data_IF_896892396146
#
_entry.id   IF_896892396146
#
_cell.length_a   1.000
_cell.length_b   1.000
_cell.length_c   1.000
_cell.angle_alpha   90.00
_cell.angle_beta   90.00
_cell.angle_gamma   90.00
#
_symmetry.space_group_name_H-M   'P 1'
#
loop_
_entity.id
_entity.type
_entity.pdbx_description
1 polymer ?
#
# COMPACT_ATOMS: atom_id res chain seq x y z
N UNK A 1 -7.86 22.76 -21.65
CA UNK A 1 -9.47 22.11 -21.49
C UNK A 1 -9.48 21.18 -22.76
N UNK A 2 -9.59 19.94 -23.02
CA UNK A 2 -9.52 19.25 -24.10
C UNK A 2 -10.85 19.93 -24.73
N UNK A 3 -10.90 19.97 -26.21
CA UNK A 3 -11.87 21.12 -26.97
C UNK A 3 -13.33 19.66 -27.38
N UNK A 4 -13.11 18.39 -26.74
CA UNK A 4 -13.72 17.22 -27.13
C UNK A 4 -14.83 17.07 -25.91
N UNK A 5 -16.16 16.71 -25.81
CA UNK A 5 -17.25 16.67 -24.87
C UNK A 5 -16.60 15.09 -24.00
N UNK A 6 -16.20 14.96 -22.57
CA UNK A 6 -16.03 13.88 -21.83
C UNK A 6 -17.03 12.63 -22.42
N UNK A 7 -16.67 11.28 -22.38
CA UNK A 7 -17.12 10.26 -23.32
C UNK A 7 -18.51 9.72 -22.08
N UNK A 8 -19.57 9.63 -22.40
CA UNK A 8 -20.39 9.41 -21.13
C UNK A 8 -20.25 7.68 -20.94
N UNK A 9 -20.94 7.48 -20.05
CA UNK A 9 -21.03 5.89 -19.41
C UNK A 9 -21.38 4.90 -20.08
N UNK A 10 -22.33 5.08 -21.27
CA UNK A 10 -22.89 4.30 -22.14
C UNK A 10 -22.12 3.96 -23.26
N UNK A 11 -21.42 5.53 -23.73
CA UNK A 11 -20.55 5.04 -25.03
C UNK A 11 -19.17 4.29 -24.67
N UNK A 12 -18.91 4.68 -23.52
CA UNK A 12 -16.91 3.80 -22.48
C UNK A 12 -17.69 2.43 -22.32
N UNK A 13 -19.24 2.24 -22.11
CA UNK A 13 -19.46 0.88 -22.15
C UNK A 13 -19.33 -0.27 -23.21
N UNK A 14 -19.90 0.80 -24.62
CA UNK A 14 -19.90 0.21 -25.88
C UNK A 14 -18.05 -0.19 -26.65
N UNK A 15 -17.19 1.21 -26.18
CA UNK A 15 -15.97 0.84 -26.79
C UNK A 15 -15.84 -0.03 -25.62
N UNK A 16 -16.00 -0.60 -24.33
CA UNK A 16 -15.18 -1.51 -23.70
C UNK A 16 -15.71 -2.81 -24.68
N UNK A 17 -16.48 -2.80 -24.63
CA UNK A 17 -17.46 -4.22 -25.18
C UNK A 17 -17.00 -5.07 -26.43
N UNK A 18 -17.03 -3.85 -27.49
CA UNK A 18 -16.37 -3.75 -28.84
C UNK A 18 -14.90 -4.00 -28.57
N UNK A 19 -14.29 -3.65 -27.85
CA UNK A 19 -12.53 -3.56 -27.66
C UNK A 19 -12.50 -5.29 -27.44
N UNK A 20 -12.85 -5.60 -26.33
CA UNK A 20 -13.04 -7.46 -25.74
C UNK A 20 -13.43 -8.32 -26.83
N UNK A 21 -14.16 -8.13 -27.69
CA UNK A 21 -14.86 -8.74 -28.99
C UNK A 21 -13.34 -8.66 -29.74
N UNK A 22 -12.80 -7.99 -29.90
CA UNK A 22 -11.35 -7.76 -30.84
C UNK A 22 -11.72 -6.88 -32.37
N UNK A 23 -12.99 -6.14 -32.36
CA UNK A 23 -13.24 -5.10 -33.31
C UNK A 23 -12.16 -4.33 -33.38
N UNK A 24 -11.66 -4.13 -34.78
CA UNK A 24 -10.75 -2.81 -34.85
C UNK A 24 -10.93 -1.56 -34.73
N UNK A 25 -9.93 -1.01 -33.98
CA UNK A 25 -10.45 0.39 -33.59
C UNK A 25 -11.08 1.58 -34.53
N UNK A 26 -10.96 1.25 -35.90
CA UNK A 26 -11.60 1.44 -36.90
C UNK A 26 -12.91 1.87 -36.95
N UNK A 27 -13.16 0.21 -36.67
CA UNK A 27 -14.82 -0.09 -36.47
C UNK A 27 -15.34 0.82 -35.44
N UNK A 28 -15.11 0.54 -34.34
CA UNK A 28 -15.13 1.39 -32.79
C UNK A 28 -15.39 2.73 -32.79
N UNK A 29 -14.70 3.33 -33.61
CA UNK A 29 -15.00 4.80 -33.79
C UNK A 29 -16.16 5.50 -34.85
N UNK A 30 -16.45 4.50 -35.90
CA UNK A 30 -17.74 4.49 -36.76
C UNK A 30 -18.81 3.83 -36.04
N UNK A 31 -18.91 3.02 -35.21
CA UNK A 31 -20.31 2.67 -34.36
C UNK A 31 -20.40 3.85 -33.25
N UNK A 32 -19.26 4.06 -32.44
CA UNK A 32 -19.24 5.23 -31.06
C UNK A 32 -19.37 6.73 -31.95
N UNK A 33 -19.30 7.35 -33.16
CA UNK A 33 -19.30 8.36 -33.50
C UNK A 33 -18.44 9.27 -33.34
N UNK A 34 -17.12 8.39 -32.83
CA UNK A 34 -15.93 9.53 -32.01
C UNK A 34 -14.99 9.77 -32.35
N UNK A 35 -13.93 10.68 -32.46
CA UNK A 35 -12.64 10.29 -32.67
C UNK A 35 -11.68 9.19 -32.41
N UNK A 36 -10.95 9.03 -32.95
CA UNK A 36 -9.96 7.99 -32.86
C UNK A 36 -9.12 8.75 -30.94
N UNK A 37 -8.84 9.54 -31.21
CA UNK A 37 -8.78 9.90 -30.17
C UNK A 37 -9.08 10.32 -28.60
N UNK A 38 -10.50 10.25 -29.12
CA UNK A 38 -11.31 10.12 -27.99
C UNK A 38 -11.90 8.73 -27.51
N UNK A 39 -11.96 7.63 -28.40
CA UNK A 39 -11.77 6.37 -27.95
C UNK A 39 -10.82 5.53 -27.58
N UNK A 40 -9.38 6.18 -27.57
CA UNK A 40 -7.91 5.48 -26.89
C UNK A 40 -8.31 6.16 -25.51
N UNK A 41 -7.69 5.24 -24.81
CA UNK A 41 -6.95 5.59 -23.13
C UNK A 41 -5.77 6.78 -23.28
N UNK A 42 -5.99 7.75 -22.58
CA UNK A 42 -5.04 8.40 -22.85
C UNK A 42 -4.15 7.98 -21.82
N UNK A 43 -2.23 8.20 -22.04
CA UNK A 43 -1.57 7.69 -20.84
C UNK A 43 -1.95 8.24 -20.10
N UNK A 44 -1.73 7.80 -18.93
CA UNK A 44 -1.98 8.50 -17.53
C UNK A 44 -0.67 8.71 -16.89
N UNK A 45 -0.40 9.72 -16.49
CA UNK A 45 0.82 10.22 -15.96
C UNK A 45 1.71 9.54 -14.91
N UNK A 46 2.56 9.35 -15.76
CA UNK A 46 3.71 8.59 -14.59
C UNK A 46 3.77 8.76 -13.16
N UNK A 47 3.77 7.61 -12.81
CA UNK A 47 3.97 7.44 -10.75
C UNK A 47 5.44 8.51 -10.94
N UNK A 48 5.74 9.57 -9.81
CA UNK A 48 7.21 9.86 -9.28
C UNK A 48 7.99 8.58 -9.06
N UNK A 49 7.26 7.88 -8.30
CA UNK A 49 7.83 6.70 -8.20
C UNK A 49 8.38 5.21 -8.73
N UNK A 50 9.78 5.15 -9.37
CA UNK A 50 9.84 3.60 -9.70
C UNK A 50 9.27 2.42 -8.94
N UNK A 51 9.63 1.64 -9.81
CA UNK A 51 9.25 0.34 -9.44
C UNK A 51 10.03 -0.21 -7.97
N UNK A 52 11.45 -0.10 -7.78
CA UNK A 52 12.66 -0.52 -6.91
C UNK A 52 11.85 0.74 -5.66
N UNK A 53 11.61 1.92 -5.99
CA UNK A 53 10.80 2.51 -4.51
C UNK A 53 9.87 2.38 -3.84
N UNK A 54 8.97 1.77 -4.88
CA UNK A 54 7.69 1.21 -4.23
C UNK A 54 7.91 -0.24 -3.90
N UNK A 55 9.39 -0.79 -4.26
CA UNK A 55 9.32 -2.22 -3.60
C UNK A 55 10.06 -1.56 -2.10
N UNK A 56 10.85 -1.04 -2.26
CA UNK A 56 11.95 -0.42 -1.08
C UNK A 56 10.42 -0.46 0.20
N UNK A 57 9.84 1.10 0.00
CA UNK A 57 8.54 1.17 0.73
C UNK A 57 7.92 -0.04 1.52
N UNK A 58 7.59 -0.90 0.63
CA UNK A 58 6.43 -1.93 1.11
C UNK A 58 7.38 -2.73 1.73
N UNK A 59 8.51 -3.16 1.58
CA UNK A 59 9.41 -3.93 2.15
C UNK A 59 9.75 -3.08 4.05
N UNK A 60 9.82 -1.80 3.35
CA UNK A 60 10.22 -1.14 4.96
C UNK A 60 8.91 -1.15 6.05
N UNK A 61 7.95 -0.77 5.32
CA UNK A 61 6.59 -1.08 6.23
C UNK A 61 6.09 -2.54 6.50
N UNK A 62 6.81 -3.32 5.92
CA UNK A 62 6.04 -4.63 6.25
C UNK A 62 6.88 -5.00 7.92
N UNK A 63 8.13 -4.74 7.59
CA UNK A 63 9.31 -5.59 8.49
C UNK A 63 9.57 -4.44 9.45
N UNK A 64 8.95 -3.06 9.34
CA UNK A 64 8.93 -2.40 10.72
C UNK A 64 8.11 -1.47 11.12
N UNK A 65 7.57 -1.21 12.35
CA UNK A 65 6.48 -0.61 13.30
C UNK A 65 6.51 0.79 13.46
N UNK A 66 7.00 1.69 11.96
CA UNK A 66 7.90 2.90 11.91
C UNK A 66 6.26 3.56 11.53
N UNK A 67 6.24 5.00 11.52
CA UNK A 67 5.27 5.92 10.94
C UNK A 67 5.21 6.04 9.51
N UNK A 68 4.54 6.21 8.88
CA UNK A 68 4.91 6.72 6.92
C UNK A 68 5.86 7.58 7.05
N UNK A 69 6.02 8.95 7.87
CA UNK A 69 7.06 9.50 8.32
C UNK A 69 8.48 9.12 8.18
N UNK A 70 8.63 8.13 8.93
CA UNK A 70 9.79 7.08 9.12
C UNK A 70 10.12 6.41 7.84
N UNK A 71 9.20 5.74 7.67
CA UNK A 71 9.57 4.92 6.49
C UNK A 71 10.14 5.43 4.95
N UNK A 72 9.26 7.07 4.79
CA UNK A 72 9.98 7.77 3.95
C UNK A 72 11.80 8.18 3.95
N UNK A 73 11.33 8.20 5.37
CA UNK A 73 13.11 9.10 5.57
C UNK A 73 14.30 7.87 5.46
N UNK A 74 13.67 6.51 5.79
CA UNK A 74 14.37 5.18 6.01
C UNK A 74 14.90 4.38 4.30
N UNK A 75 13.51 4.75 3.77
CA UNK A 75 13.93 4.58 2.13
C UNK A 75 14.45 5.57 1.63
N UNK A 76 14.59 6.93 1.88
CA UNK A 76 15.28 8.17 1.29
C UNK A 76 14.77 8.26 0.05
N UNK A 77 12.81 8.17 0.23
CA UNK A 77 12.28 8.98 -0.83
C UNK A 77 12.28 10.57 -1.26
N UNK A 78 12.07 10.98 -1.99
CA UNK A 78 11.92 12.23 -2.19
C UNK A 78 10.41 12.22 -2.78
N UNK A 79 9.28 12.05 -1.89
CA UNK A 79 7.85 12.18 -1.93
C UNK A 79 7.29 12.53 -1.00
N UNK A 80 5.51 13.14 -1.13
CA UNK A 80 5.00 13.49 -0.05
C UNK A 80 4.74 12.03 0.70
N UNK A 81 4.56 12.79 1.69
CA UNK A 81 3.59 11.70 2.87
C UNK A 81 2.37 10.63 2.17
N UNK A 82 1.83 11.39 1.54
CA UNK A 82 0.32 10.77 1.23
C UNK A 82 0.94 9.97 -0.27
N UNK A 83 2.00 10.48 -1.03
CA UNK A 83 2.09 9.23 -1.79
C UNK A 83 3.29 8.34 -1.63
N UNK A 84 2.96 8.16 -0.44
CA UNK A 84 4.21 7.33 -0.21
C UNK A 84 2.89 6.20 0.70
N UNK A 85 1.56 6.59 1.45
CA UNK A 85 0.64 6.50 2.08
C UNK A 85 -0.15 5.49 0.92
N UNK A 86 -0.24 6.04 -0.45
CA UNK A 86 -0.76 5.32 -1.53
C UNK A 86 -0.52 4.16 -1.81
N UNK A 87 0.87 4.06 -1.98
CA UNK A 87 1.61 2.58 -2.42
C UNK A 87 1.20 1.72 -1.64
N UNK A 88 1.35 2.12 -0.13
CA UNK A 88 1.03 1.28 0.93
C UNK A 88 -0.69 0.55 0.95
N UNK A 89 -1.62 1.58 0.46
CA UNK A 89 -2.91 1.45 0.62
C UNK A 89 -3.42 0.29 -0.46
N UNK A 90 -2.38 0.51 -1.85
CA UNK A 90 -2.95 -0.99 -3.12
C UNK A 90 -2.36 -1.99 -2.63
N UNK A 91 -1.87 -2.51 -1.44
CA UNK A 91 -1.58 -3.43 -0.47
C UNK A 91 -2.34 -3.97 0.62
N UNK A 92 -2.91 -5.20 0.37
CA UNK A 92 -4.24 -5.36 1.26
C UNK A 92 -3.62 -5.67 2.18
N UNK A 93 -2.42 -6.57 2.18
CA UNK A 93 -1.60 -7.35 3.47
C UNK A 93 -0.85 -5.86 4.44
N UNK A 94 -1.11 -4.96 4.04
CA UNK A 94 -0.53 -4.09 4.92
C UNK A 94 -1.85 -2.99 5.32
N UNK A 95 -1.96 -2.95 6.98
CA UNK A 95 -2.87 -2.38 7.42
C UNK A 95 -2.50 -1.46 8.59
N UNK A 96 -2.72 -0.09 8.52
CA UNK A 96 -2.24 0.99 9.36
C UNK A 96 -2.86 0.60 10.45
N UNK A 97 -2.18 0.11 12.04
CA UNK A 97 -2.68 -0.36 12.79
C UNK A 97 -1.63 0.85 13.88
N UNK A 98 -3.08 1.66 15.50
CA UNK A 98 -2.11 2.30 16.12
C UNK A 98 -1.96 1.10 17.35
N UNK A 99 -0.73 0.92 17.92
CA UNK A 99 -0.28 -0.16 19.12
C UNK A 99 -0.95 0.97 20.10
N UNK A 100 -1.55 -0.29 20.45
CA UNK A 100 -2.46 0.57 22.53
C UNK A 100 -1.26 0.24 23.13
N UNK A 101 -1.31 1.43 24.06
CA UNK A 101 -0.39 1.97 25.33
C UNK A 101 -0.05 0.25 26.35
N UNK A 102 0.27 -0.14 26.15
CA UNK A 102 1.20 -1.28 27.14
C UNK A 102 1.09 -0.43 28.69
N UNK A 103 0.18 -1.22 29.20
CA UNK A 103 0.52 -0.36 30.31
C UNK A 103 1.81 -0.40 31.10
N UNK A 104 2.18 0.66 31.51
CA UNK A 104 3.57 0.37 32.70
C UNK A 104 4.07 -0.76 33.45
N UNK A 105 5.02 -1.61 33.53
CA UNK A 105 5.07 -2.70 34.07
C UNK A 105 5.84 -1.88 35.32
N UNK A 106 5.59 -1.71 36.73
CA UNK A 106 5.97 -1.49 37.83
C UNK A 106 6.99 -2.57 38.28
N UNK A 107 8.49 -2.19 38.69
CA UNK A 107 9.24 -3.54 39.05
C UNK A 107 8.47 -4.67 39.89
N UNK A 108 7.63 -4.30 41.04
CA UNK A 108 6.91 -5.49 41.29
C UNK A 108 6.48 -6.63 40.73
N UNK A 109 5.23 -5.78 39.46
CA UNK A 109 5.16 -6.69 38.50
C UNK A 109 5.89 -7.78 37.82
N UNK A 110 7.16 -7.24 37.50
CA UNK A 110 8.37 -7.85 36.79
C UNK A 110 8.85 -9.15 37.76
N UNK A 111 8.90 -9.01 38.87
CA UNK A 111 9.17 -9.24 39.76
C UNK A 111 8.21 -11.12 40.26
N UNK A 112 7.20 -10.46 40.55
CA UNK A 112 5.71 -11.32 40.53
C UNK A 112 5.62 -12.19 38.93
N UNK A 113 5.99 -11.32 38.05
CA UNK A 113 5.85 -12.42 36.65
C UNK A 113 6.99 -13.61 36.73
N UNK A 114 8.30 -13.45 37.22
CA UNK A 114 9.59 -13.62 37.00
C UNK A 114 9.25 -15.26 38.74
N UNK A 115 8.81 -14.85 39.34
CA UNK A 115 7.88 -15.50 40.20
C UNK A 115 7.50 -16.47 39.68
N UNK A 116 6.66 -16.51 39.20
CA UNK A 116 5.37 -17.26 38.22
C UNK A 116 6.08 -18.03 37.39
N UNK A 117 6.81 -17.72 36.23
CA UNK A 117 7.64 -18.37 35.56
C UNK A 117 8.11 -19.49 36.13
N UNK A 118 9.52 -19.07 37.33
CA UNK A 118 9.78 -19.79 37.99
C UNK A 118 9.29 -21.00 39.06
N UNK A 119 7.94 -20.77 39.17
CA UNK A 119 7.31 -21.78 39.85
C UNK A 119 6.79 -22.73 38.76
N UNK A 120 6.53 -22.36 37.77
CA UNK A 120 5.38 -23.13 36.78
C UNK A 120 6.21 -23.85 35.57
N UNK A 121 7.20 -22.89 35.38
CA UNK A 121 7.97 -23.79 33.59
C UNK A 121 9.20 -24.36 34.43
N UNK A 122 9.41 -25.37 33.93
CA UNK A 122 10.20 -27.09 33.69
C UNK A 122 11.65 -25.86 33.06
N UNK A 123 12.34 -25.22 33.42
CA UNK A 123 13.47 -24.79 33.36
C UNK A 123 14.31 -24.30 34.06
N UNK A 124 16.07 -24.29 33.42
CA UNK A 124 17.38 -23.78 34.48
C UNK A 124 17.31 -23.21 34.53
N UNK A 125 16.75 -22.34 35.40
CA UNK A 125 16.97 -20.79 35.96
C UNK A 125 18.47 -20.87 36.48
N UNK A 126 19.52 -21.33 36.62
CA UNK A 126 20.69 -21.48 37.00
C UNK A 126 21.55 -20.95 35.86
N UNK A 127 20.92 -20.97 33.94
CA UNK A 127 22.00 -20.86 33.41
C UNK A 127 21.56 -19.72 32.71
N UNK A 128 20.31 -18.97 33.13
CA UNK A 128 20.30 -17.37 33.28
C UNK A 128 20.92 -16.70 33.88
N UNK A 129 22.03 -16.08 33.46
CA UNK A 129 22.64 -14.99 33.91
C UNK A 129 21.57 -13.47 33.16
N UNK A 130 21.23 -13.17 34.63
CA UNK A 130 20.87 -11.86 34.67
C UNK A 130 21.78 -10.77 34.90
N UNK A 131 22.30 -10.53 33.80
CA UNK A 131 22.66 -9.04 33.43
C UNK A 131 22.34 -7.82 33.89
#
# INVERSE_FOLDING_TARGET
MGRASTLSLHERGQIKALSTTGYPLKRIVDVVKRSRKGTTKSNERPSKLNDREKGTNSRTALNSTTSIVGIRRTCGIDASKITVWRILDKRPNIVRSRMKKCPQLTQRHKDERLCWAKIFMRYDWEKVQLL
#
